data_IF_409106504260
#
_entry.id   IF_409106504260
#
_cell.length_a   1.000
_cell.length_b   1.000
_cell.length_c   1.000
_cell.angle_alpha   90.00
_cell.angle_beta   90.00
_cell.angle_gamma   90.00
#
_symmetry.space_group_name_H-M   'P 1'
#
loop_
_entity.id
_entity.type
_entity.pdbx_description
1 polymer ?
#
# COMPACT_ATOMS: atom_id res chain seq x y z
N UNK A 1 95.60 15.32 -7.18
CA UNK A 1 94.22 15.67 -8.55
C UNK A 1 92.92 14.88 -8.10
N UNK A 2 92.65 13.39 -7.39
CA UNK A 2 91.84 12.26 -7.54
C UNK A 2 90.79 12.16 -6.25
N UNK A 3 91.19 12.73 -5.26
CA UNK A 3 90.24 12.63 -4.14
C UNK A 3 88.70 14.03 -4.23
N UNK A 4 88.86 14.95 -5.21
CA UNK A 4 87.73 15.80 -5.00
C UNK A 4 86.75 15.16 -6.28
N UNK A 5 87.24 14.62 -7.25
CA UNK A 5 86.13 14.15 -7.76
C UNK A 5 85.33 13.03 -7.75
N UNK A 6 85.87 12.21 -6.47
CA UNK A 6 84.47 11.21 -5.78
C UNK A 6 83.42 11.63 -4.69
N UNK A 7 83.93 12.83 -4.39
CA UNK A 7 82.50 13.30 -3.40
C UNK A 7 81.96 14.27 -4.47
N UNK A 8 81.92 14.56 -5.62
CA UNK A 8 81.20 15.26 -6.87
C UNK A 8 80.29 14.39 -7.09
N UNK A 9 81.04 13.21 -7.48
CA UNK A 9 80.28 11.92 -8.33
C UNK A 9 79.06 11.08 -7.03
N UNK A 10 79.19 11.36 -5.47
CA UNK A 10 78.25 10.61 -4.54
C UNK A 10 77.33 11.90 -3.90
N UNK A 11 77.61 12.92 -4.61
CA UNK A 11 76.76 13.74 -4.18
C UNK A 11 75.43 13.99 -5.39
N UNK A 12 75.19 13.65 -6.44
CA UNK A 12 74.47 13.81 -7.40
C UNK A 12 73.57 12.73 -7.42
N UNK A 13 73.27 11.41 -6.85
CA UNK A 13 72.66 10.98 -6.55
C UNK A 13 71.74 10.50 -5.65
N UNK A 14 71.22 11.92 -5.09
CA UNK A 14 70.08 12.04 -4.09
C UNK A 14 68.90 12.36 -5.07
N UNK A 15 68.64 11.96 -6.03
CA UNK A 15 67.33 12.14 -7.11
C UNK A 15 66.28 10.93 -6.89
N UNK A 16 65.81 10.73 -6.39
CA UNK A 16 64.37 10.01 -5.91
C UNK A 16 63.62 10.67 -5.22
N UNK A 17 62.80 12.08 -5.05
CA UNK A 17 62.13 12.50 -4.84
C UNK A 17 60.04 12.27 -5.75
N UNK A 18 60.42 12.37 -6.58
CA UNK A 18 59.26 12.36 -7.87
C UNK A 18 58.81 10.90 -7.82
N UNK A 19 59.49 9.56 -8.24
CA UNK A 19 58.80 8.59 -8.01
C UNK A 19 58.31 8.51 -6.42
N UNK A 20 58.27 8.41 -5.35
CA UNK A 20 57.49 8.56 -4.02
C UNK A 20 56.35 9.29 -4.10
N UNK A 21 56.39 10.55 -4.82
CA UNK A 21 55.64 11.52 -4.67
C UNK A 21 54.44 11.39 -6.04
N UNK A 22 55.34 10.41 -7.22
CA UNK A 22 54.29 10.13 -7.87
C UNK A 22 53.12 8.98 -7.35
N UNK A 23 53.97 8.05 -6.55
CA UNK A 23 53.41 6.54 -6.11
C UNK A 23 52.26 7.42 -5.42
N UNK A 24 52.80 8.18 -4.30
CA UNK A 24 51.83 8.54 -3.53
C UNK A 24 50.31 9.43 -3.94
N UNK A 25 50.41 10.03 -5.20
CA UNK A 25 49.33 10.47 -5.84
C UNK A 25 48.80 9.39 -6.42
N UNK A 26 49.31 8.13 -7.05
CA UNK A 26 48.59 7.35 -7.93
C UNK A 26 47.68 6.42 -6.75
N UNK A 27 48.45 6.12 -5.73
CA UNK A 27 47.79 5.46 -4.34
C UNK A 27 46.66 6.66 -4.17
N UNK A 28 46.53 7.42 -3.90
CA UNK A 28 45.58 7.78 -3.48
C UNK A 28 44.56 8.34 -4.30
N UNK A 29 44.89 8.57 -6.02
CA UNK A 29 43.88 8.41 -7.15
C UNK A 29 43.21 7.16 -6.57
N UNK A 30 43.68 5.83 -6.23
CA UNK A 30 43.39 4.74 -6.38
C UNK A 30 42.32 4.41 -5.28
N UNK A 31 42.48 5.25 -4.29
CA UNK A 31 41.67 4.94 -2.95
C UNK A 31 40.33 5.89 -3.33
N UNK A 32 40.77 7.16 -3.96
CA UNK A 32 39.55 7.61 -4.31
C UNK A 32 38.72 7.31 -5.47
N UNK A 33 39.10 6.18 -6.54
CA UNK A 33 38.28 5.91 -7.70
C UNK A 33 37.47 4.44 -6.68
N UNK A 34 38.45 3.75 -5.74
CA UNK A 34 37.57 2.76 -4.46
C UNK A 34 36.34 3.67 -4.03
N UNK A 35 37.21 4.42 -3.11
CA UNK A 35 35.81 5.17 -2.60
C UNK A 35 34.68 5.50 -3.27
N UNK A 36 34.97 5.75 -4.88
CA UNK A 36 33.63 6.44 -5.64
C UNK A 36 33.33 5.26 -6.19
N UNK A 37 33.74 4.03 -6.14
CA UNK A 37 33.25 2.74 -6.98
C UNK A 37 32.14 2.52 -5.30
N UNK A 38 32.90 2.53 -4.47
CA UNK A 38 32.15 1.83 -2.70
C UNK A 38 31.09 2.93 -2.80
N UNK A 39 30.83 4.07 -2.69
CA UNK A 39 29.79 5.18 -2.65
C UNK A 39 28.62 5.10 -4.11
N UNK A 40 28.77 4.88 -4.94
CA UNK A 40 28.40 4.36 -6.25
C UNK A 40 27.31 3.01 -5.99
N UNK A 41 28.38 1.97 -5.46
CA UNK A 41 27.75 0.94 -4.98
C UNK A 41 27.10 1.13 -3.70
N UNK A 42 27.41 1.96 -2.97
CA UNK A 42 26.59 2.03 -1.64
C UNK A 42 25.24 3.14 -2.52
N UNK A 43 25.23 3.41 -3.53
CA UNK A 43 24.01 4.53 -3.97
C UNK A 43 23.03 3.72 -4.80
N UNK A 44 23.83 2.43 -5.57
CA UNK A 44 23.02 1.43 -5.61
C UNK A 44 22.32 0.81 -5.07
N UNK A 45 22.89 0.64 -4.30
CA UNK A 45 22.03 -0.26 -2.72
C UNK A 45 21.29 0.39 -1.73
N UNK A 46 20.50 1.46 -2.26
CA UNK A 46 19.58 2.07 -1.75
C UNK A 46 18.48 2.13 -2.71
N UNK A 47 18.30 0.81 -2.90
CA UNK A 47 16.52 0.20 -3.32
C UNK A 47 15.32 1.45 -2.58
N UNK A 48 15.21 1.47 -1.67
CA UNK A 48 14.30 2.41 -0.83
C UNK A 48 14.25 3.76 -1.47
N UNK A 49 15.69 4.43 -2.24
CA UNK A 49 15.45 6.11 -3.06
C UNK A 49 14.48 5.73 -4.11
N UNK A 50 14.28 4.94 -4.80
CA UNK A 50 13.66 4.80 -6.23
C UNK A 50 12.42 4.39 -5.86
N UNK A 51 11.68 3.36 -4.66
CA UNK A 51 10.46 3.06 -4.38
C UNK A 51 9.63 4.38 -3.58
N UNK A 52 10.82 4.99 -2.73
CA UNK A 52 10.33 5.98 -1.77
C UNK A 52 10.02 7.33 -3.05
N UNK A 53 10.45 6.68 -3.93
CA UNK A 53 10.14 8.50 -4.91
C UNK A 53 9.10 8.04 -5.57
N UNK A 54 8.68 7.30 -5.81
CA UNK A 54 7.05 6.69 -6.79
C UNK A 54 6.65 5.35 -6.14
N UNK A 55 5.88 5.72 -4.32
CA UNK A 55 4.73 4.95 -4.23
C UNK A 55 3.54 5.00 -5.65
N UNK A 56 3.09 5.60 -6.53
CA UNK A 56 2.56 5.99 -7.58
C UNK A 56 2.67 5.16 -9.15
N UNK A 57 3.81 4.78 -9.12
CA UNK A 57 4.07 3.66 -10.35
C UNK A 57 3.69 2.03 -9.26
N UNK A 58 3.50 1.98 -8.33
CA UNK A 58 3.34 0.49 -7.68
C UNK A 58 1.99 0.08 -8.01
N UNK A 59 1.34 0.54 -9.11
CA UNK A 59 0.05 0.10 -9.81
C UNK A 59 0.28 -1.48 -10.06
N UNK A 60 -0.65 -1.93 -10.03
CA UNK A 60 -1.20 -3.42 -10.68
C UNK A 60 -2.69 -3.45 -11.01
N UNK A 61 -2.54 -3.18 -12.61
CA UNK A 61 -4.21 -3.28 -13.24
C UNK A 61 -4.82 -4.21 -12.59
N UNK A 62 -6.14 -4.03 -12.20
CA UNK A 62 -7.11 -4.61 -12.03
C UNK A 62 -7.38 -6.03 -12.91
N UNK A 63 -7.42 -5.81 -14.06
CA UNK A 63 -7.47 -7.40 -14.85
C UNK A 63 -6.21 -8.27 -14.29
N UNK A 64 -5.19 -7.77 -14.25
CA UNK A 64 -3.78 -8.61 -14.02
C UNK A 64 -4.22 -9.33 -11.89
N UNK A 65 -4.23 -8.27 -11.01
CA UNK A 65 -4.66 -8.74 -10.04
C UNK A 65 -5.77 -10.16 -9.88
N UNK A 66 -6.80 -9.70 -10.92
CA UNK A 66 -7.75 -11.28 -10.92
C UNK A 66 -7.05 -12.47 -11.63
N UNK A 67 -6.23 -11.74 -12.36
CA UNK A 67 -5.46 -13.05 -13.03
C UNK A 67 -4.04 -13.73 -11.94
N UNK A 68 -3.96 -12.55 -11.28
CA UNK A 68 -2.63 -13.65 -10.68
C UNK A 68 -3.40 -13.86 -9.14
N UNK A 69 -4.43 -13.37 -9.13
CA UNK A 69 -4.98 -14.21 -7.24
C UNK A 69 -5.22 -15.74 -7.80
N UNK A 70 -6.07 -15.80 -9.33
CA UNK A 70 -6.35 -17.19 -9.50
C UNK A 70 -4.95 -18.32 -9.81
N UNK A 71 -3.97 -17.34 -10.06
CA UNK A 71 -3.25 -18.17 -10.78
C UNK A 71 -2.10 -18.71 -9.49
N UNK A 72 -2.04 -17.41 -8.52
CA UNK A 72 -1.50 -17.92 -7.29
C UNK A 72 -1.98 -19.13 -6.26
N UNK A 73 -3.69 -19.43 -5.75
CA UNK A 73 -4.00 -19.84 -5.42
C UNK A 73 -4.06 -21.83 -6.57
N UNK A 74 -4.22 -21.97 -7.50
CA UNK A 74 -4.14 -22.62 -8.62
C UNK A 74 -2.45 -23.29 -8.51
N UNK A 75 -1.20 -22.34 -8.16
CA UNK A 75 -0.64 -22.91 -7.68
C UNK A 75 0.06 -23.10 -6.48
N UNK A 76 -0.38 -23.08 -5.81
CA UNK A 76 0.10 -22.96 -4.03
C UNK A 76 1.17 -21.60 -3.62
N UNK A 77 1.02 -20.45 -4.15
CA UNK A 77 1.79 -19.64 -4.45
C UNK A 77 0.98 -18.35 -3.36
N UNK A 78 1.90 -17.73 -2.71
CA UNK A 78 1.59 -16.40 -1.80
C UNK A 78 1.43 -15.06 -3.11
N UNK A 79 0.09 -14.51 -3.05
CA UNK A 79 -0.42 -13.52 -4.03
C UNK A 79 0.31 -12.19 -3.66
N UNK A 80 1.11 -11.92 -3.14
CA UNK A 80 1.67 -10.58 -2.56
C UNK A 80 3.39 -10.93 -3.73
N UNK A 81 3.55 -12.26 -3.11
CA UNK A 81 4.85 -12.87 -3.71
C UNK A 81 4.71 -12.60 -5.46
N UNK A 82 3.78 -13.29 -5.94
CA UNK A 82 3.33 -13.40 -7.38
C UNK A 82 3.42 -11.51 -7.65
N UNK A 83 2.83 -10.98 -7.20
CA UNK A 83 2.73 -9.23 -7.61
C UNK A 83 3.92 -8.63 -7.39
N UNK A 84 5.00 -9.19 -6.53
CA UNK A 84 6.34 -8.78 -6.73
C UNK A 84 7.07 -9.19 -7.70
N UNK A 85 7.17 -10.45 -7.80
CA UNK A 85 7.73 -10.65 -9.24
C UNK A 85 7.43 -10.20 -10.35
N UNK A 86 6.19 -10.25 -10.73
CA UNK A 86 5.26 -9.66 -11.77
C UNK A 86 5.13 -8.09 -11.57
N UNK A 87 5.37 -7.27 -10.68
CA UNK A 87 5.90 -5.85 -11.08
C UNK A 87 7.29 -5.26 -11.31
N UNK A 88 8.19 -6.42 -11.08
CA UNK A 88 9.58 -6.78 -10.93
C UNK A 88 9.96 -6.75 -12.67
N UNK A 89 9.21 -7.76 -12.96
CA UNK A 89 9.25 -8.16 -14.64
C UNK A 89 8.44 -6.92 -15.25
N UNK A 90 7.57 -6.57 -15.36
CA UNK A 90 7.17 -5.61 -15.68
C UNK A 90 7.14 -4.34 -15.65
N UNK A 91 7.88 -3.98 -15.10
CA UNK A 91 9.00 -2.56 -14.18
C UNK A 91 7.78 -1.13 -14.30
N UNK A 92 6.87 -2.00 -13.59
CA UNK A 92 5.56 -0.76 -13.38
C UNK A 92 4.77 -0.25 -14.94
N UNK A 93 4.80 -0.96 -15.99
CA UNK A 93 4.68 -0.52 -16.84
C UNK A 93 2.96 -1.48 -17.12
N UNK A 94 1.94 -1.04 -17.41
CA UNK A 94 0.55 -1.36 -17.58
C UNK A 94 0.65 -2.24 -18.95
N UNK A 95 0.87 -1.79 -19.98
CA UNK A 95 1.18 -2.38 -21.38
C UNK A 95 1.91 -4.18 -20.81
N UNK A 96 2.92 -4.02 -19.81
CA UNK A 96 3.76 -4.87 -19.50
C UNK A 96 3.28 -6.07 -18.50
N UNK A 97 1.73 -5.97 -17.81
CA UNK A 97 1.17 -6.51 -17.41
C UNK A 97 0.54 -7.65 -17.66
N UNK A 98 1.33 -8.49 -18.83
CA UNK A 98 0.18 -9.88 -20.00
C UNK A 98 0.76 -11.27 -19.30
N UNK A 99 -0.25 -12.09 -19.49
CA UNK A 99 0.19 -13.69 -19.20
C UNK A 99 1.63 -14.49 -19.08
N UNK A 100 2.15 -13.77 -20.29
CA UNK A 100 3.59 -14.14 -20.60
C UNK A 100 4.86 -13.14 -19.09
N UNK A 101 4.00 -12.52 -18.56
CA UNK A 101 5.04 -11.83 -17.20
C UNK A 101 4.54 -12.86 -15.93
N UNK A 102 3.06 -13.01 -15.62
CA UNK A 102 2.62 -13.99 -15.08
C UNK A 102 3.35 -15.42 -15.00
N UNK A 103 3.63 -15.84 -16.38
CA UNK A 103 4.05 -17.76 -16.46
C UNK A 103 5.73 -17.10 -16.02
N UNK A 104 6.38 -16.11 -16.26
CA UNK A 104 7.72 -16.20 -15.99
C UNK A 104 8.05 -16.16 -14.75
N UNK A 105 7.03 -14.73 -13.70
CA UNK A 105 6.97 -14.23 -12.33
C UNK A 105 6.66 -15.97 -11.78
N UNK A 106 5.86 -16.82 -12.22
CA UNK A 106 5.73 -18.35 -11.28
C UNK A 106 7.02 -18.83 -11.64
N UNK A 107 7.28 -19.23 -12.90
CA UNK A 107 8.45 -19.68 -12.96
C UNK A 107 10.03 -19.40 -12.24
N UNK A 108 10.26 -18.14 -12.08
CA UNK A 108 11.28 -17.12 -10.83
C UNK A 108 10.47 -17.80 -9.71
N UNK A 109 9.35 -18.14 -8.85
CA UNK A 109 9.12 -18.21 -7.46
C UNK A 109 9.21 -19.88 -7.58
N UNK A 110 9.53 -20.54 -8.23
CA UNK A 110 9.40 -21.62 -7.74
C UNK A 110 10.76 -22.18 -8.25
N UNK A 111 12.05 -21.79 -9.28
CA UNK A 111 13.42 -22.50 -9.53
C UNK A 111 13.75 -21.64 -7.59
N UNK A 112 13.23 -21.03 -6.96
CA UNK A 112 13.46 -20.90 -5.61
C UNK A 112 14.92 -20.37 -5.13
N UNK A 113 15.03 -19.00 -6.62
CA UNK A 113 16.05 -18.17 -6.57
C UNK A 113 15.75 -17.04 -5.62
N UNK A 114 16.68 -16.76 -4.92
CA UNK A 114 16.70 -15.67 -3.52
C UNK A 114 16.44 -14.46 -4.34
N UNK A 115 15.39 -13.74 -3.72
CA UNK A 115 15.02 -12.49 -3.95
C UNK A 115 16.39 -10.97 -4.52
N UNK A 116 16.06 -10.27 -5.00
CA UNK A 116 16.97 -9.20 -5.07
C UNK A 116 16.48 -8.05 -3.76
N UNK A 117 17.40 -7.62 -3.85
CA UNK A 117 17.34 -6.09 -2.76
C UNK A 117 15.68 -5.84 -2.97
N UNK A 118 15.88 -5.35 -4.42
CA UNK A 118 14.80 -4.01 -5.22
C UNK A 118 13.53 -5.54 -5.01
N UNK A 119 13.25 -6.54 -4.88
CA UNK A 119 12.40 -7.70 -4.97
C UNK A 119 12.15 -7.48 -3.56
N UNK A 120 12.94 -7.76 -2.37
CA UNK A 120 13.00 -8.10 -0.95
C UNK A 120 12.01 -6.50 -0.47
N UNK A 121 12.32 -5.37 -0.94
CA UNK A 121 11.41 -4.67 -0.71
C UNK A 121 10.40 -3.76 -1.36
N UNK A 122 10.28 -4.36 -2.34
CA UNK A 122 8.48 -4.72 -3.22
C UNK A 122 7.39 -5.67 -2.54
N UNK A 123 8.08 -6.45 -2.04
CA UNK A 123 7.73 -7.72 -1.59
C UNK A 123 7.50 -7.42 0.27
N UNK A 124 7.50 -6.63 1.18
CA UNK A 124 7.33 -5.73 1.96
C UNK A 124 6.39 -5.07 1.67
N UNK A 125 6.39 -4.10 0.95
CA UNK A 125 5.40 -3.57 0.44
C UNK A 125 3.98 -3.59 -0.27
N UNK A 126 4.22 -5.20 -0.57
CA UNK A 126 2.92 -5.81 -1.29
C UNK A 126 2.29 -6.98 -0.16
N UNK A 127 3.71 -7.21 0.42
CA UNK A 127 2.68 -8.07 1.15
C UNK A 127 2.18 -7.11 2.62
N UNK A 128 2.07 -5.88 2.88
CA UNK A 128 1.80 -5.17 3.54
C UNK A 128 0.57 -4.58 3.10
N UNK A 129 0.12 -4.09 1.86
CA UNK A 129 -1.03 -4.01 1.28
C UNK A 129 -2.05 -5.46 0.89
N UNK A 130 -1.61 -6.39 0.26
CA UNK A 130 -2.17 -7.64 0.17
C UNK A 130 -2.67 -8.50 0.90
N UNK A 131 -1.87 -9.23 1.65
CA UNK A 131 -1.64 -10.22 2.51
C UNK A 131 -2.49 -9.71 3.57
N UNK A 132 -3.11 -8.88 3.81
CA UNK A 132 -4.11 -8.59 5.25
C UNK A 132 -5.46 -8.11 4.48
N UNK A 133 -6.03 -8.25 3.28
CA UNK A 133 -7.20 -7.85 2.76
C UNK A 133 -7.66 -9.09 2.94
N UNK A 134 -9.11 -8.87 3.19
CA UNK A 134 -9.89 -10.10 3.01
C UNK A 134 -11.71 -9.87 1.94
N UNK A 135 -11.86 -8.67 2.70
CA UNK A 135 -13.36 -8.35 1.86
C UNK A 135 -13.13 -6.96 1.40
N UNK A 136 -14.40 -6.68 0.38
CA UNK A 136 -14.69 -5.28 -0.16
C UNK A 136 -15.35 -3.92 0.83
N UNK A 137 -14.95 -2.86 1.29
CA UNK A 137 -15.66 -2.01 2.14
C UNK A 137 -16.93 -1.51 2.37
N UNK A 138 -17.52 -2.32 1.14
CA UNK A 138 -19.00 -2.21 0.96
C UNK A 138 -20.16 -3.61 1.03
N UNK A 139 -20.79 -3.88 1.83
CA UNK A 139 -21.31 -5.49 2.00
C UNK A 139 -22.14 -5.73 0.15
N UNK A 140 -22.54 -6.99 0.11
CA UNK A 140 -22.90 -7.17 -1.63
C UNK A 140 -24.56 -6.87 -1.28
N UNK A 141 -24.95 -7.35 -0.14
CA UNK A 141 -26.55 -7.48 0.24
C UNK A 141 -26.06 -7.73 1.62
N UNK A 142 -27.51 -7.40 2.70
CA UNK A 142 -27.68 -7.98 3.41
C UNK A 142 -28.88 -8.69 4.05
N UNK A 143 -29.26 -9.75 4.30
CA UNK A 143 -30.00 -11.10 4.22
C UNK A 143 -30.71 -10.62 5.84
N UNK A 144 -32.01 -10.71 5.98
CA UNK A 144 -32.87 -9.96 7.57
C UNK A 144 -33.60 -11.57 7.31
N UNK A 145 -32.88 -12.36 8.73
CA UNK A 145 -33.63 -13.36 8.98
C UNK A 145 -34.82 -13.38 9.97
N UNK A 146 -35.95 -13.84 10.70
CA UNK A 146 -37.02 -13.45 11.26
C UNK A 146 -37.37 -14.73 11.78
N UNK A 147 -37.38 -15.08 13.20
CA UNK A 147 -37.66 -16.31 13.66
C UNK A 147 -38.73 -16.70 13.44
N UNK A 148 -39.37 -17.87 12.89
CA UNK A 148 -40.84 -18.11 13.00
C UNK A 148 -41.05 -19.21 13.71
N UNK A 149 -41.87 -19.29 14.86
CA UNK A 149 -42.77 -19.56 15.66
C UNK A 149 -43.14 -20.66 15.68
N UNK A 150 -43.82 -21.38 14.44
CA UNK A 150 -44.41 -22.38 13.86
C UNK A 150 -43.81 -23.12 13.35
N UNK A 151 -42.35 -22.85 12.83
CA UNK A 151 -41.90 -24.09 12.52
C UNK A 151 -40.62 -23.89 12.96
N UNK A 152 -40.19 -23.33 13.80
CA UNK A 152 -39.07 -23.31 15.28
C UNK A 152 -37.96 -22.99 14.09
N UNK A 153 -38.01 -22.08 13.37
CA UNK A 153 -36.55 -22.19 12.08
C UNK A 153 -36.65 -20.43 12.19
N UNK A 154 -35.38 -19.99 11.76
CA UNK A 154 -34.85 -18.76 10.90
C UNK A 154 -35.54 -18.66 9.50
N UNK A 155 -36.39 -17.54 8.95
CA UNK A 155 -37.17 -17.53 7.86
C UNK A 155 -36.70 -16.19 7.32
N UNK A 156 -35.83 -16.14 5.64
CA UNK A 156 -35.30 -15.26 5.22
C UNK A 156 -36.91 -14.31 5.32
N UNK A 157 -36.60 -13.50 5.36
CA UNK A 157 -37.81 -12.12 4.86
C UNK A 157 -37.76 -10.95 4.13
N UNK A 158 -36.43 -10.60 4.14
CA UNK A 158 -35.85 -9.35 3.46
C UNK A 158 -34.76 -9.63 2.73
N UNK A 159 -34.12 -9.17 1.42
CA UNK A 159 -32.94 -8.97 0.56
C UNK A 159 -32.54 -7.24 0.71
N UNK A 160 -31.73 -6.22 0.70
CA UNK A 160 -31.27 -5.65 0.52
C UNK A 160 -29.89 -5.46 0.02
N UNK A 161 -29.80 -5.35 -1.43
CA UNK A 161 -28.50 -5.20 -2.23
C UNK A 161 -27.96 -3.57 -2.16
N UNK A 162 -26.58 -3.72 -1.58
CA UNK A 162 -25.73 -2.67 -2.06
C UNK A 162 -25.24 -2.46 -2.95
N UNK A 163 -25.08 -0.98 -3.71
CA UNK A 163 -24.14 -0.80 -4.75
C UNK A 163 -23.46 0.25 -4.41
N UNK A 164 -22.30 0.80 -5.50
CA UNK A 164 -22.08 1.80 -5.79
C UNK A 164 -21.32 2.23 -6.79
N UNK A 165 -20.60 3.27 -7.04
CA UNK A 165 -20.66 3.89 -8.46
C UNK A 165 -18.83 3.95 -7.77
N UNK A 166 -17.82 3.78 -8.91
CA UNK A 166 -16.37 4.46 -8.60
C UNK A 166 -15.37 5.19 -9.61
N UNK A 167 -14.90 6.29 -9.78
CA UNK A 167 -13.70 6.27 -10.99
C UNK A 167 -12.68 6.06 -10.40
N UNK A 168 -11.37 6.12 -11.03
CA UNK A 168 -9.92 6.55 -11.01
C UNK A 168 -9.92 7.99 -10.49
N UNK A 169 -10.21 8.05 -9.27
CA UNK A 169 -10.31 9.90 -8.72
C UNK A 169 -8.67 10.04 -8.03
N UNK A 170 -7.81 9.28 -7.84
CA UNK A 170 -6.57 9.57 -7.28
C UNK A 170 -5.39 9.89 -8.22
N UNK A 171 -5.41 11.60 -7.07
CA UNK A 171 -4.36 12.20 -7.74
C UNK A 171 -5.46 13.21 -8.46
N UNK A 172 -6.66 13.54 -8.23
CA UNK A 172 -7.43 14.26 -8.83
C UNK A 172 -7.02 15.77 -7.82
N UNK A 173 -7.56 16.81 -8.41
CA UNK A 173 -7.57 18.33 -7.93
C UNK A 173 -8.81 17.96 -6.74
N UNK A 174 -8.47 18.29 -5.80
CA UNK A 174 -9.93 18.90 -4.55
C UNK A 174 -9.33 20.50 -3.91
N UNK A 175 -10.99 21.28 -4.35
CA UNK A 175 -10.88 22.31 -4.42
C UNK A 175 -10.74 23.35 -2.53
N UNK A 176 -11.86 22.37 -2.00
CA UNK A 176 -11.75 22.85 0.18
C UNK A 176 -10.02 22.70 0.26
N UNK A 177 -10.02 23.76 0.63
CA UNK A 177 -8.52 23.83 1.57
C UNK A 177 -7.39 24.17 0.99
N UNK A 178 -7.62 24.54 -0.37
CA UNK A 178 -6.57 24.90 -1.41
C UNK A 178 -6.37 23.91 -2.44
N UNK A 179 -4.79 23.97 -2.71
CA UNK A 179 -4.44 22.94 -4.28
C UNK A 179 -4.34 21.68 -3.70
N UNK A 180 -4.95 21.22 -3.10
CA UNK A 180 -4.69 19.07 -2.57
C UNK A 180 -5.15 18.64 -3.53
N UNK A 181 -4.45 17.28 -3.70
CA UNK A 181 -4.60 16.16 -4.47
C UNK A 181 -5.17 15.28 -3.33
N UNK A 182 -6.53 14.53 -4.58
CA UNK A 182 -6.92 13.41 -3.88
C UNK A 182 -6.06 12.42 -3.32
N UNK A 183 -6.19 11.66 -2.47
CA UNK A 183 -5.22 10.56 -1.85
C UNK A 183 -5.77 9.14 -1.50
N UNK A 184 -6.83 9.15 -2.19
CA UNK A 184 -7.75 7.90 -1.74
C UNK A 184 -8.51 7.20 -2.79
N UNK A 185 -9.83 6.82 -2.98
CA UNK A 185 -10.99 6.57 -3.51
C UNK A 185 -11.95 7.01 -3.16
N UNK A 186 -13.03 7.56 -3.54
CA UNK A 186 -14.84 7.97 -3.53
C UNK A 186 -15.50 6.54 -3.98
N UNK A 187 -16.06 6.29 -3.44
CA UNK A 187 -17.18 5.29 -3.60
C UNK A 187 -18.79 5.61 -3.59
N UNK A 188 -19.10 6.32 -4.43
CA UNK A 188 -20.34 7.22 -4.24
C UNK A 188 -21.59 5.81 -4.06
N UNK A 189 -22.45 6.00 -3.12
CA UNK A 189 -23.35 4.93 -2.61
C UNK A 189 -23.76 5.95 -1.64
N UNK A 190 -25.38 5.32 -1.53
CA UNK A 190 -26.65 5.78 -0.67
C UNK A 190 -26.23 5.88 1.04
N UNK A 191 -26.61 7.03 1.00
CA UNK A 191 -26.47 7.57 2.72
C UNK A 191 -27.26 6.01 3.81
N UNK A 192 -26.55 5.80 4.65
CA UNK A 192 -26.51 4.89 5.17
C UNK A 192 -26.61 3.31 4.91
N UNK A 193 -26.10 3.10 3.78
CA UNK A 193 -24.98 2.00 3.72
C UNK A 193 -24.12 1.26 4.41
N UNK A 194 -24.01 0.52 4.66
CA UNK A 194 -22.64 -0.22 5.73
C UNK A 194 -21.35 -0.35 5.47
N UNK A 195 -20.50 0.14 5.89
CA UNK A 195 -18.96 -0.11 5.89
C UNK A 195 -18.83 -0.81 6.33
N UNK A 196 -17.62 -1.75 5.94
CA UNK A 196 -16.86 -2.97 6.64
C UNK A 196 -15.79 -2.63 6.54
N UNK A 197 -14.98 -3.54 8.10
CA UNK A 197 -13.52 -3.58 7.73
C UNK A 197 -12.82 -4.23 6.68
N UNK A 198 -12.12 -3.77 5.58
CA UNK A 198 -11.94 -4.46 4.46
C UNK A 198 -10.28 -5.70 5.11
N UNK A 199 -10.11 -5.49 6.56
CA UNK A 199 -8.64 -5.88 7.17
C UNK A 199 -9.60 -6.65 8.39
N UNK A 200 -8.37 -7.29 9.04
CA UNK A 200 -8.24 -7.51 10.45
C UNK A 200 -7.26 -6.72 10.90
N UNK A 201 -7.44 -5.51 12.16
CA UNK A 201 -6.68 -4.50 12.83
C UNK A 201 -7.16 -3.91 13.71
N UNK A 202 -6.75 -3.33 14.45
CA UNK A 202 -6.91 -2.11 15.30
C UNK A 202 -7.38 -0.65 15.02
N UNK A 203 -8.40 -0.28 15.55
CA UNK A 203 -8.90 1.81 15.33
C UNK A 203 -7.94 2.10 15.72
N UNK A 204 -6.82 2.40 14.98
CA UNK A 204 -6.02 3.76 15.59
C UNK A 204 -6.41 5.37 15.36
N UNK A 205 -7.41 5.38 14.64
CA UNK A 205 -8.29 6.58 14.45
C UNK A 205 -9.77 6.46 14.83
N UNK A 206 -10.67 7.65 15.91
CA UNK A 206 -12.01 7.21 15.41
C UNK A 206 -11.94 8.85 15.86
N UNK A 207 -13.09 9.41 15.08
CA UNK A 207 -13.59 10.62 15.36
C UNK A 207 -13.48 11.73 14.16
N UNK A 208 -14.16 12.92 14.61
CA UNK A 208 -14.21 14.00 13.38
C UNK A 208 -12.54 14.70 13.04
N UNK A 209 -12.65 14.84 11.67
CA UNK A 209 -11.66 15.55 11.37
C UNK A 209 -12.48 16.84 10.19
N UNK A 210 -11.54 18.06 9.82
CA UNK A 210 -12.62 19.09 8.95
C UNK A 210 -12.44 18.06 7.53
N UNK A 211 -11.97 17.73 7.14
CA UNK A 211 -11.83 17.24 5.72
C UNK A 211 -12.68 15.77 5.24
N UNK A 212 -12.29 14.86 6.13
CA UNK A 212 -12.99 13.70 6.04
C UNK A 212 -13.89 13.41 7.20
N UNK A 213 -14.71 14.79 7.98
CA UNK A 213 -15.82 14.49 8.54
C UNK A 213 -15.83 13.38 9.75
N UNK A 214 -16.76 12.79 9.96
CA UNK A 214 -16.79 11.63 10.80
C UNK A 214 -16.12 10.27 9.63
N UNK A 215 -14.55 9.90 11.05
CA UNK A 215 -13.81 8.91 10.10
C UNK A 215 -13.36 7.87 11.06
N UNK A 216 -13.10 6.58 10.04
CA UNK A 216 -12.51 5.86 11.47
C UNK A 216 -11.41 5.25 10.38
N UNK A 217 -9.81 5.24 11.24
CA UNK A 217 -8.45 4.92 10.69
C UNK A 217 -8.41 3.17 11.45
N UNK A 218 -8.07 2.19 10.71
CA UNK A 218 -7.24 0.70 11.31
C UNK A 218 -6.28 0.63 11.00
N UNK A 219 -5.69 -0.06 11.60
CA UNK A 219 -4.18 -0.36 11.16
C UNK A 219 -4.37 -1.79 11.33
N UNK A 220 -3.57 -2.18 10.39
CA UNK A 220 -4.00 -3.90 9.92
C UNK A 220 -2.84 -4.73 10.77
N UNK A 221 -2.53 -5.83 10.68
CA UNK A 221 -1.16 -6.55 11.40
C UNK A 221 -0.34 -6.30 10.77
N UNK A 222 0.15 -6.29 9.95
CA UNK A 222 0.98 -5.76 8.88
C UNK A 222 1.54 -4.41 9.07
N UNK A 223 0.48 -3.23 9.70
CA UNK A 223 0.81 -2.24 9.49
C UNK A 223 0.71 -1.08 9.08
N UNK A 224 -0.58 -1.95 7.59
CA UNK A 224 -1.01 -0.65 7.04
C UNK A 224 -2.34 -0.37 7.63
N UNK A 225 -2.41 1.54 6.71
CA UNK A 225 -3.33 1.87 7.64
C UNK A 225 -4.31 2.42 6.61
N UNK A 226 -5.88 1.87 6.53
CA UNK A 226 -6.70 1.71 6.05
C UNK A 226 -7.27 3.27 6.81
N UNK A 227 -8.09 3.68 5.93
CA UNK A 227 -8.53 5.40 6.08
C UNK A 227 -10.37 5.07 5.54
N UNK A 228 -11.15 5.30 6.48
CA UNK A 228 -12.57 5.42 6.05
C UNK A 228 -13.13 6.53 6.23
N UNK A 229 -14.10 7.13 5.26
CA UNK A 229 -14.38 8.87 5.85
C UNK A 229 -15.86 9.13 5.42
N UNK A 230 -15.98 10.24 5.66
CA UNK A 230 -17.16 11.09 5.11
C UNK A 230 -18.75 10.24 5.90
N UNK A 231 -18.14 9.56 6.93
CA UNK A 231 -19.34 8.56 8.03
C UNK A 231 -21.35 9.19 8.39
N UNK A 232 -22.07 8.48 7.91
CA UNK A 232 -22.98 9.77 8.86
C UNK A 232 -22.85 9.05 10.05
N UNK A 233 -22.69 8.11 10.59
CA UNK A 233 -22.66 7.32 12.34
C UNK A 233 -21.69 6.33 12.35
N UNK A 234 -20.94 6.12 13.59
CA UNK A 234 -20.19 4.83 13.22
C UNK A 234 -21.52 3.70 13.80
N UNK A 235 -20.59 2.10 13.79
CA UNK A 235 -21.54 1.30 14.56
C UNK A 235 -21.34 1.07 16.06
N UNK A 236 -22.09 0.29 16.70
CA UNK A 236 -22.14 0.41 18.29
C UNK A 236 -20.97 -0.09 18.25
N UNK A 237 -20.92 0.87 19.90
CA UNK A 237 -19.36 0.32 20.05
C UNK A 237 -17.83 0.65 19.82
N UNK A 238 -17.61 1.56 18.57
CA UNK A 238 -16.81 1.73 17.77
C UNK A 238 -15.82 2.82 18.82
N UNK A 239 -14.82 2.14 19.33
CA UNK A 239 -13.72 3.25 20.08
C UNK A 239 -12.34 3.20 19.35
N UNK A 240 -11.42 3.75 19.50
CA UNK A 240 -10.28 3.52 19.56
C UNK A 240 -9.58 2.46 20.39
N UNK A 241 -8.45 2.06 19.64
CA UNK A 241 -7.91 0.91 20.25
C UNK A 241 -8.78 -0.89 19.97
N UNK A 242 -9.87 -0.52 19.78
CA UNK A 242 -10.67 -1.99 19.42
C UNK A 242 -10.08 -2.53 18.48
N UNK A 243 -10.32 -3.80 18.48
CA UNK A 243 -9.72 -4.65 17.60
C UNK A 243 -11.36 -5.07 16.50
N UNK A 244 -10.81 -5.38 15.36
CA UNK A 244 -12.19 -5.27 14.30
C UNK A 244 -11.74 -6.22 13.50
N UNK A 245 -12.39 -7.33 13.03
CA UNK A 245 -12.48 -8.23 11.56
C UNK A 245 -12.62 -7.72 11.08
N UNK A 246 -11.94 -8.89 9.63
CA UNK A 246 -12.41 -8.05 8.34
C UNK A 246 -14.07 -8.03 8.32
N UNK A 247 -14.94 -7.61 7.81
CA UNK A 247 -16.11 -7.91 7.75
C UNK A 247 -17.02 -7.27 8.32
N UNK A 248 -16.05 -6.90 9.89
CA UNK A 248 -17.34 -6.11 10.77
C UNK A 248 -17.86 -4.74 10.40
N UNK A 249 -18.85 -4.85 10.49
CA UNK A 249 -19.46 -3.28 10.17
C UNK A 249 -18.88 -2.15 11.05
N UNK A 250 -17.93 -1.28 10.96
CA UNK A 250 -17.48 -0.08 11.41
C UNK A 250 -18.31 1.11 11.51
N UNK A 251 -19.20 1.23 10.58
CA UNK A 251 -19.77 2.45 10.25
C UNK A 251 -21.21 2.67 9.24
N UNK A 252 -21.49 3.63 8.83
CA UNK A 252 -22.53 3.93 7.83
C UNK A 252 -22.43 5.10 6.56
N UNK A 253 -22.00 4.86 5.63
CA UNK A 253 -22.02 6.13 4.63
C UNK A 253 -23.12 7.50 4.72
N UNK A 254 -22.49 8.18 4.99
CA UNK A 254 -23.00 9.68 4.92
C UNK A 254 -22.30 10.78 4.02
N UNK A 255 -22.31 12.09 4.26
CA UNK A 255 -22.11 12.83 3.83
C UNK A 255 -21.05 14.06 4.86
N UNK A 256 -20.34 13.67 5.79
CA UNK A 256 -20.03 14.51 6.63
C UNK A 256 -18.35 15.03 6.24
N UNK A 257 -18.52 16.07 6.60
CA UNK A 257 -16.89 16.90 6.62
C UNK A 257 -17.44 17.93 5.92
N UNK A 258 -16.02 18.68 5.31
CA UNK A 258 -15.68 20.10 4.72
C UNK A 258 -16.06 21.24 5.33
N UNK A 259 -15.98 21.02 6.72
CA UNK A 259 -16.09 22.15 7.93
C UNK A 259 -15.94 22.18 9.17
N UNK A 260 -16.54 22.56 10.51
CA UNK A 260 -16.37 22.21 12.36
C UNK A 260 -17.21 21.12 12.06
N UNK A 261 -16.96 20.32 13.32
CA UNK A 261 -17.50 19.07 13.76
C UNK A 261 -19.23 19.28 13.48
N UNK A 262 -19.68 18.08 12.55
CA UNK A 262 -21.03 18.08 12.36
C UNK A 262 -21.51 18.67 11.31
N UNK A 263 -20.85 19.66 10.58
CA UNK A 263 -21.08 19.80 9.21
C UNK A 263 -21.57 18.39 8.06
N UNK A 264 -22.39 18.16 7.83
CA UNK A 264 -23.25 17.70 6.61
C UNK A 264 -23.82 17.96 5.36
N UNK A 265 -23.78 17.97 3.89
CA UNK A 265 -24.35 18.49 2.93
C UNK A 265 -23.89 19.18 1.76
N UNK A 266 -22.16 18.90 2.12
CA UNK A 266 -20.86 19.88 1.49
C UNK A 266 -20.56 18.97 0.29
N UNK A 267 -20.93 17.76 0.41
CA UNK A 267 -20.44 16.60 -0.64
C UNK A 267 -21.69 15.01 -0.78
N UNK A 268 -21.86 14.70 -2.20
CA UNK A 268 -22.65 14.13 -2.19
C UNK A 268 -21.89 12.27 -1.15
N UNK A 269 -23.24 11.70 -1.02
CA UNK A 269 -22.87 10.89 0.02
C UNK A 269 -21.98 9.60 -0.30
N UNK A 270 -21.04 9.54 -0.11
CA UNK A 270 -19.79 8.32 -0.16
C UNK A 270 -19.33 8.10 0.66
N UNK A 271 -18.40 6.82 0.26
CA UNK A 271 -17.41 6.39 1.34
C UNK A 271 -15.75 6.77 0.37
N UNK A 272 -15.35 7.42 1.35
CA UNK A 272 -13.85 7.80 0.65
C UNK A 272 -12.82 6.71 1.42
N UNK A 273 -11.91 6.25 0.51
CA UNK A 273 -11.10 5.04 1.13
C UNK A 273 -9.73 5.93 1.34
N UNK A 274 -8.51 5.16 1.49
CA UNK A 274 -7.01 5.97 2.06
C UNK A 274 -6.16 4.43 2.08
N UNK A 275 -5.59 3.78 1.31
CA UNK A 275 -4.57 2.86 1.77
C UNK A 275 -3.03 3.53 1.99
N UNK A 276 -2.61 3.71 2.75
CA UNK A 276 -0.92 3.82 3.41
C UNK A 276 -0.53 3.15 4.66
N UNK A 277 0.76 3.14 4.63
CA UNK A 277 1.71 2.69 4.93
C UNK A 277 2.89 4.06 5.74
N UNK A 278 3.72 3.57 6.60
CA UNK A 278 5.11 5.01 6.81
C UNK A 278 6.26 4.08 6.38
N UNK A 279 6.79 4.92 5.49
CA UNK A 279 8.00 4.26 4.80
C UNK A 279 9.17 4.62 5.67
N UNK A 280 10.01 3.67 6.58
CA UNK A 280 10.84 3.49 7.58
C UNK A 280 10.40 4.14 9.40
N UNK A 281 10.98 4.20 9.92
CA UNK A 281 10.69 4.79 11.42
C UNK A 281 10.59 6.01 11.42
N UNK A 282 11.12 6.98 10.71
CA UNK A 282 11.15 8.44 10.80
C UNK A 282 10.67 9.30 9.56
N UNK A 283 9.23 8.43 8.58
CA UNK A 283 8.46 8.84 7.96
C UNK A 283 7.60 10.32 8.69
N UNK A 284 7.63 11.23 7.96
CA UNK A 284 6.53 12.37 8.75
C UNK A 284 5.05 12.54 8.07
N UNK A 285 4.77 11.15 7.72
CA UNK A 285 3.10 10.72 6.77
C UNK A 285 3.09 9.32 5.86
N UNK A 286 2.44 9.21 5.93
CA UNK A 286 1.10 8.11 5.74
C UNK A 286 1.85 8.41 3.80
N UNK A 287 2.33 6.99 3.39
CA UNK A 287 2.69 7.03 1.61
C UNK A 287 1.33 6.30 1.27
N UNK A 288 0.61 7.26 0.64
CA UNK A 288 -0.86 6.59 -0.08
C UNK A 288 -0.50 6.07 -1.31
N UNK A 289 -0.93 4.77 -1.52
CA UNK A 289 -1.83 3.95 -2.91
C UNK A 289 -2.87 4.52 -3.23
N UNK A 290 -3.00 4.61 -4.58
CA UNK A 290 -3.91 4.34 -5.41
C UNK A 290 -4.69 2.86 -5.05
N UNK A 291 -5.95 3.33 -4.19
CA UNK A 291 -6.74 1.95 -4.00
C UNK A 291 -7.69 1.48 -5.25
N UNK A 292 -7.68 2.60 -6.06
CA UNK A 292 -9.06 2.41 -7.44
C UNK A 292 -9.35 0.84 -7.93
N UNK A 293 -8.12 -0.29 -8.30
CA UNK A 293 -7.76 -1.31 -8.70
C UNK A 293 -8.60 -2.36 -7.60
N UNK A 294 -7.15 -1.97 -6.37
CA UNK A 294 -7.46 -2.73 -5.16
C UNK A 294 -9.14 -3.12 -4.80
N UNK A 295 -10.16 -1.53 -5.05
CA UNK A 295 -11.58 -1.68 -4.57
C UNK A 295 -12.28 -2.67 -5.54
N UNK A 296 -11.75 -2.09 -7.10
CA UNK A 296 -12.48 -3.05 -8.22
C UNK A 296 -12.00 -4.77 -8.19
N UNK A 297 -11.09 -5.22 -7.40
CA UNK A 297 -10.90 -5.88 -7.11
C UNK A 297 -11.21 -7.01 -6.22
N UNK A 298 -11.47 -5.95 -4.85
CA UNK A 298 -12.43 -6.50 -4.11
C UNK A 298 -13.87 -6.21 -4.32
N UNK A 299 -14.61 -5.83 -5.14
CA UNK A 299 -15.99 -5.99 -5.17
C UNK A 299 -16.48 -7.32 -5.79
N UNK A 300 -15.40 -8.15 -5.78
CA UNK A 300 -15.49 -9.57 -6.31
C UNK A 300 -15.26 -10.37 -4.84
N UNK A 301 -14.87 -9.87 -3.50
CA UNK A 301 -14.80 -10.40 -2.68
C UNK A 301 -15.89 -9.62 -1.43
N UNK A 302 -16.98 -9.45 -1.85
CA UNK A 302 -17.78 -8.53 -1.08
C UNK A 302 -18.86 -9.70 0.19
N UNK A 303 -18.95 -9.44 0.86
CA UNK A 303 -19.60 -10.52 2.21
C UNK A 303 -20.94 -10.00 1.84
N UNK A 304 -21.89 -10.85 2.34
CA UNK A 304 -23.92 -10.78 2.72
C UNK A 304 -23.24 -10.86 3.54
N UNK A 305 -24.44 -9.62 5.03
CA UNK A 305 -24.04 -9.38 6.27
C UNK A 305 -25.41 -10.06 6.89
N UNK A 306 -25.64 -10.60 7.33
CA UNK A 306 -26.46 -11.60 8.45
C UNK A 306 -27.46 -10.47 9.45
N UNK A 307 -28.85 -10.62 9.53
CA UNK A 307 -29.55 -10.12 10.74
C UNK A 307 -30.60 -11.24 11.12
N UNK A 308 -30.60 -11.19 12.40
CA UNK A 308 -31.56 -12.46 12.74
C UNK A 308 -32.35 -11.19 13.84
N UNK A 309 -33.56 -11.35 13.83
CA UNK A 309 -34.57 -10.99 14.31
C UNK A 309 -35.60 -11.63 15.04
N UNK A 310 -36.12 -11.86 16.59
CA UNK A 310 -36.54 -12.41 17.26
C UNK A 310 -37.83 -11.90 17.21
N UNK A 311 -38.83 -12.81 16.77
CA UNK A 311 -40.46 -12.36 16.27
C UNK A 311 -41.10 -12.05 17.97
N UNK A 312 -41.10 -10.75 18.20
CA UNK A 312 -42.01 -10.80 19.34
C UNK A 312 -43.69 -10.67 18.56
N UNK A 313 -44.23 -11.40 19.83
CA UNK A 313 -45.96 -11.36 19.56
C UNK A 313 -46.40 -10.30 19.37
#
# INVERSE_FOLDING_TARGET
>A
MLRAKFRWMMAKRRNRPIKLKALKIILTMVLIIFLIILMINIIDLNPNKNLTESPKKMYIPYEYLKKAYIKANNEGLSFSKLLTYSANEADFNDEKYTDKVLSRAVKMIKQRKNMTNQQRALYDIYSKIFDDLRVGPIPEKKEIYKWNEIEKKWELKDIKHYSYTSTDDFGASRTYGGDRKHEGNDLIATMGTPIVSMTDGVITRLGWNEYGGKRIGITSNRGTYFYYAHMDRYEEGMKKGKKVKAGDVIGYIGDTGYGPVGTKGKIPSHLHIQIGFKLGKYSNGYTWFNPYDIIKFLDNHRITLVQRIQGND
#
